data_IF_854822892096
#
_entry.id   IF_854822892096
#
_cell.length_a   1.000
_cell.length_b   1.000
_cell.length_c   1.000
_cell.angle_alpha   90.00
_cell.angle_beta   90.00
_cell.angle_gamma   90.00
#
_symmetry.space_group_name_H-M   'P 1'
#
loop_
_entity.id
_entity.type
_entity.pdbx_description
1 polymer ?
#
# COMPACT_ATOMS: atom_id res chain seq x y z
N UNK A 1 23.62 34.39 37.77
CA UNK A 1 22.63 33.92 38.17
C UNK A 1 21.57 34.43 37.11
N UNK A 2 21.87 35.43 36.62
CA UNK A 2 20.41 35.68 35.15
C UNK A 2 21.02 35.10 33.88
N UNK A 3 22.10 35.13 33.68
CA UNK A 3 23.03 34.35 32.51
C UNK A 3 22.62 32.96 32.42
N UNK A 4 22.76 31.94 33.90
CA UNK A 4 22.48 30.66 33.91
C UNK A 4 21.09 30.31 33.73
N UNK A 5 20.56 31.46 33.83
CA UNK A 5 19.06 30.41 33.34
C UNK A 5 19.08 30.84 31.74
N UNK A 6 19.53 31.53 30.80
CA UNK A 6 19.73 31.48 29.76
C UNK A 6 20.54 30.35 29.01
N UNK A 7 21.61 30.08 29.61
CA UNK A 7 21.94 28.90 28.95
C UNK A 7 21.43 27.55 29.02
N UNK A 8 20.17 27.32 29.95
CA UNK A 8 19.94 26.07 30.58
C UNK A 8 18.34 26.37 29.43
N UNK A 9 17.92 27.22 29.36
CA UNK A 9 16.76 27.28 28.58
C UNK A 9 17.07 26.72 26.67
N UNK A 10 17.86 27.15 26.36
CA UNK A 10 18.49 26.96 25.28
C UNK A 10 19.27 25.42 25.09
N UNK A 11 19.89 24.83 25.98
CA UNK A 11 20.10 23.10 25.78
C UNK A 11 18.67 22.24 25.86
N UNK A 12 17.32 22.51 26.56
CA UNK A 12 16.78 22.23 26.51
C UNK A 12 15.38 22.07 25.33
N UNK A 13 15.22 22.83 24.35
CA UNK A 13 15.31 23.60 23.59
C UNK A 13 15.70 22.62 21.92
N UNK A 14 16.97 22.26 22.22
CA UNK A 14 17.63 21.40 21.10
C UNK A 14 17.23 20.07 20.93
N UNK A 15 17.01 19.49 22.29
CA UNK A 15 16.52 17.84 22.69
C UNK A 15 15.39 17.78 21.90
N UNK A 16 14.28 18.61 22.12
CA UNK A 16 13.03 18.40 21.97
C UNK A 16 12.50 18.36 19.94
N UNK A 17 13.95 18.75 19.37
CA UNK A 17 13.43 18.69 17.71
C UNK A 17 13.92 17.11 17.14
N UNK A 18 14.12 16.41 17.62
CA UNK A 18 14.97 15.43 17.29
C UNK A 18 13.74 13.92 17.43
N UNK A 19 12.47 14.30 18.02
CA UNK A 19 11.13 13.10 18.03
C UNK A 19 10.91 13.30 16.27
N UNK A 20 11.20 12.05 15.94
CA UNK A 20 10.38 11.43 14.78
C UNK A 20 9.83 12.34 13.55
N UNK A 21 10.96 12.41 12.39
CA UNK A 21 10.41 12.05 10.98
C UNK A 21 9.51 10.95 11.02
N UNK A 22 8.63 10.57 11.73
CA UNK A 22 7.86 9.25 11.14
C UNK A 22 7.19 9.60 9.68
N UNK A 23 7.83 9.36 8.88
CA UNK A 23 7.35 9.44 7.73
C UNK A 23 6.35 8.39 7.33
N UNK A 24 5.02 8.80 7.61
CA UNK A 24 4.08 8.47 7.63
C UNK A 24 4.07 7.93 5.58
N UNK A 25 4.68 6.52 5.33
CA UNK A 25 4.58 6.12 4.00
C UNK A 25 3.28 6.08 4.02
N UNK A 26 2.28 6.62 2.82
CA UNK A 26 0.76 6.49 2.96
C UNK A 26 0.79 5.10 3.24
N UNK A 27 -0.48 5.18 4.36
CA UNK A 27 -0.75 4.29 5.05
C UNK A 27 -1.45 2.77 4.51
N UNK A 28 -0.06 2.33 3.76
CA UNK A 28 -0.36 0.68 3.60
C UNK A 28 -0.55 0.53 4.38
N UNK A 29 -2.11 -0.16 5.02
CA UNK A 29 -1.68 -1.39 6.01
C UNK A 29 -1.36 -2.74 5.92
N UNK A 30 -0.40 -3.02 6.35
CA UNK A 30 0.18 -3.78 6.16
C UNK A 30 -0.23 -5.12 6.93
N UNK A 31 -0.17 -6.17 6.72
CA UNK A 31 -0.42 -7.25 7.67
C UNK A 31 -0.27 -9.08 7.02
N UNK A 32 0.05 -9.73 7.60
CA UNK A 32 0.77 -11.25 7.70
C UNK A 32 -0.60 -11.59 6.37
N UNK A 33 0.21 -11.84 5.18
CA UNK A 33 -0.50 -12.11 3.65
C UNK A 33 -1.94 -13.30 4.13
N UNK A 34 -1.82 -14.24 5.17
CA UNK A 34 -2.78 -15.14 5.40
C UNK A 34 -3.80 -14.01 6.08
N UNK A 35 -4.35 -12.89 6.59
CA UNK A 35 -5.01 -12.36 7.40
C UNK A 35 -5.36 -11.41 6.31
N UNK A 36 -4.16 -10.92 5.13
CA UNK A 36 -4.91 -9.69 4.72
C UNK A 36 -5.91 -10.84 3.48
N UNK A 37 -5.49 -11.92 3.06
CA UNK A 37 -6.15 -12.68 2.10
C UNK A 37 -8.09 -13.49 2.84
N UNK A 38 -7.33 -13.83 4.17
CA UNK A 38 -8.88 -13.93 4.46
C UNK A 38 -9.87 -12.69 4.66
N UNK A 39 -9.26 -11.28 5.02
CA UNK A 39 -10.25 -10.60 5.31
C UNK A 39 -10.25 -10.46 4.15
N UNK A 40 -9.89 -10.19 2.79
CA UNK A 40 -10.19 -9.90 1.35
C UNK A 40 -11.65 -10.82 1.40
N UNK A 41 -11.76 -12.43 0.63
CA UNK A 41 -12.61 -13.55 0.96
C UNK A 41 -13.29 -13.19 1.86
N UNK A 42 -13.39 -13.28 3.38
CA UNK A 42 -14.46 -13.11 4.37
C UNK A 42 -15.61 -12.28 4.58
N UNK A 43 -15.19 -11.01 4.17
CA UNK A 43 -15.32 -9.67 4.43
C UNK A 43 -15.71 -8.75 3.20
N UNK A 44 -15.32 -8.98 1.87
CA UNK A 44 -15.42 -8.68 0.64
C UNK A 44 -15.96 -9.64 -0.71
N UNK A 45 -15.60 -10.77 -0.13
CA UNK A 45 -16.09 -11.75 -1.27
C UNK A 45 -14.97 -12.13 -2.48
N UNK A 46 -13.62 -11.31 -2.23
CA UNK A 46 -12.88 -10.70 -2.91
C UNK A 46 -11.90 -12.26 -3.14
N UNK A 47 -12.02 -12.03 -4.56
CA UNK A 47 -10.80 -13.88 -4.77
C UNK A 47 -9.81 -13.35 -5.80
N UNK A 48 -8.57 -14.01 -5.70
CA UNK A 48 -7.54 -13.39 -6.80
C UNK A 48 -7.79 -13.71 -7.86
N UNK A 49 -7.87 -12.21 -8.63
CA UNK A 49 -8.15 -12.21 -10.68
C UNK A 49 -6.29 -12.26 -11.12
N UNK A 50 -5.49 -12.02 -10.78
CA UNK A 50 -4.15 -12.03 -11.20
C UNK A 50 -2.58 -11.88 -9.97
N UNK A 51 -1.55 -12.34 -10.88
CA UNK A 51 -0.69 -12.47 -10.17
C UNK A 51 0.39 -12.44 -11.08
N UNK A 52 1.63 -11.22 -9.70
CA UNK A 52 2.76 -10.92 -10.93
C UNK A 52 4.26 -10.73 -10.05
N UNK A 53 5.21 -11.25 -10.14
CA UNK A 53 6.52 -10.42 -9.87
C UNK A 53 6.74 -9.13 -10.07
N UNK A 54 6.92 -7.93 -8.80
CA UNK A 54 7.62 -6.76 -9.05
C UNK A 54 9.12 -7.06 -8.49
N UNK A 55 9.64 -5.73 -9.00
CA UNK A 55 11.19 -5.82 -8.50
C UNK A 55 11.33 -6.07 -7.26
N UNK A 56 12.22 -6.44 -6.35
CA UNK A 56 12.74 -6.69 -5.44
C UNK A 56 12.46 -7.99 -5.00
N UNK A 57 11.20 -9.20 -5.39
CA UNK A 57 11.00 -10.09 -4.92
C UNK A 57 9.71 -9.88 -3.99
N UNK A 58 9.04 -8.68 -4.77
CA UNK A 58 7.59 -8.73 -4.18
C UNK A 58 6.93 -9.16 -5.31
N UNK A 59 5.54 -10.01 -4.56
CA UNK A 59 4.43 -10.40 -5.44
C UNK A 59 3.48 -9.52 -5.30
N UNK A 60 2.76 -9.04 -6.45
CA UNK A 60 1.55 -8.24 -6.47
C UNK A 60 0.39 -8.93 -7.19
N UNK A 61 -0.84 -8.74 -6.39
CA UNK A 61 -1.83 -9.68 -6.36
C UNK A 61 -2.98 -8.89 -6.58
N UNK A 62 -4.07 -9.11 -7.51
CA UNK A 62 -5.10 -8.26 -7.76
C UNK A 62 -6.26 -9.22 -7.54
N UNK A 63 -7.32 -8.62 -6.42
CA UNK A 63 -8.32 -9.32 -5.94
C UNK A 63 -9.88 -8.67 -6.29
N UNK A 64 -10.60 -9.26 -6.49
CA UNK A 64 -11.79 -8.98 -6.65
C UNK A 64 -13.16 -9.68 -6.53
N UNK A 65 -14.24 -9.11 -6.60
CA UNK A 65 -15.49 -9.87 -6.18
C UNK A 65 -16.62 -9.89 -7.21
N UNK A 66 -17.00 -10.04 -8.41
CA UNK A 66 -18.02 -10.01 -9.36
C UNK A 66 -19.57 -9.50 -8.17
N UNK A 67 -19.37 -10.19 -7.39
CA UNK A 67 -21.09 -9.85 -6.70
C UNK A 67 -21.09 -8.92 -6.01
N UNK A 68 -20.24 -8.06 -5.66
CA UNK A 68 -19.91 -6.91 -4.31
C UNK A 68 -19.41 -5.89 -5.61
N UNK A 69 -18.73 -5.97 -6.94
CA UNK A 69 -18.11 -5.31 -7.36
C UNK A 69 -16.58 -4.68 -6.86
N UNK A 70 -16.31 -4.70 -5.49
CA UNK A 70 -15.02 -4.38 -5.02
C UNK A 70 -14.00 -5.21 -5.32
N UNK A 71 -12.78 -4.48 -5.61
CA UNK A 71 -11.41 -4.68 -6.03
C UNK A 71 -10.28 -4.44 -5.11
N UNK A 72 -9.07 -4.85 -4.73
CA UNK A 72 -8.01 -4.57 -3.88
C UNK A 72 -6.86 -4.99 -4.83
N UNK A 73 -5.94 -4.48 -4.47
CA UNK A 73 -4.38 -4.60 -5.40
C UNK A 73 -3.67 -4.96 -3.62
N UNK A 74 -2.90 -5.72 -3.55
CA UNK A 74 -1.55 -5.79 -2.59
C UNK A 74 -0.72 -5.73 -3.37
N UNK A 75 0.68 -5.60 -2.60
CA UNK A 75 2.10 -6.26 -2.65
C UNK A 75 2.63 -6.55 -1.17
N UNK A 76 2.85 -7.82 -1.50
CA UNK A 76 3.85 -8.71 -0.70
C UNK A 76 5.56 -8.89 -0.57
N UNK A 77 5.72 -8.69 -0.03
CA UNK A 77 7.22 -8.30 0.28
C UNK A 77 7.89 -9.79 0.88
N UNK A 78 9.47 -9.79 0.60
CA UNK A 78 9.37 -10.99 0.61
C UNK A 78 10.21 -11.42 2.32
N UNK A 79 9.13 -10.52 3.07
CA UNK A 79 9.41 -11.02 4.79
C UNK A 79 8.14 -10.81 5.19
N UNK A 80 7.16 -11.73 4.54
CA UNK A 80 5.63 -12.37 4.48
C UNK A 80 4.54 -10.95 4.39
N UNK A 81 4.84 -10.12 4.74
CA UNK A 81 3.82 -9.28 4.81
C UNK A 81 3.33 -8.56 3.55
N UNK A 82 2.03 -8.57 3.75
CA UNK A 82 1.51 -8.01 2.12
C UNK A 82 0.53 -6.78 2.40
N UNK A 83 0.63 -5.48 1.65
CA UNK A 83 -0.12 -4.15 2.00
C UNK A 83 -0.92 -3.84 1.20
N UNK A 84 -1.82 -3.36 1.63
CA UNK A 84 -3.04 -2.93 0.51
C UNK A 84 -1.99 -1.57 -0.49
N UNK A 85 -2.30 -1.57 -1.82
CA UNK A 85 -1.93 -0.44 -2.41
C UNK A 85 -2.97 0.84 -2.79
N UNK A 86 -4.06 -0.48 -3.32
CA UNK A 86 -5.39 0.18 -3.72
C UNK A 86 -6.84 -0.90 -3.72
N UNK A 87 -7.61 -0.28 -3.76
CA UNK A 87 -9.19 -0.70 -3.52
C UNK A 87 -9.85 -0.04 -3.62
N UNK A 88 -11.22 -0.25 -3.92
CA UNK A 88 -12.16 0.02 -4.68
C UNK A 88 -13.14 -0.65 -5.21
N UNK A 89 -14.20 0.01 -6.52
CA UNK A 89 -15.25 -0.55 -6.81
C UNK A 89 -15.36 -0.65 -8.34
N UNK A 90 -16.15 -0.91 -9.05
CA UNK A 90 -16.40 -1.26 -10.81
C UNK A 90 -14.73 -2.30 -11.40
N UNK A 91 -14.35 -3.38 -10.56
CA UNK A 91 -14.16 -4.11 -11.45
C UNK A 91 -14.10 -4.76 -12.83
N UNK A 92 -13.00 -4.24 -13.46
CA UNK A 92 -13.18 -5.38 -14.76
C UNK A 92 -11.93 -5.81 -14.84
N UNK A 93 -12.44 -7.25 -15.64
CA UNK A 93 -11.28 -8.50 -15.78
C UNK A 93 -10.89 -8.08 -16.97
N UNK A 94 -10.26 -7.46 -18.10
CA UNK A 94 -10.03 -7.68 -19.13
C UNK A 94 -8.83 -8.51 -19.78
N UNK A 95 -9.12 -9.68 -20.56
CA UNK A 95 -8.22 -10.05 -21.29
C UNK A 95 -7.89 -10.06 -22.90
N UNK A 96 -7.79 -8.71 -23.45
CA UNK A 96 -7.59 -8.13 -24.87
C UNK A 96 -6.31 -8.41 -25.16
N UNK A 97 -6.19 -9.36 -25.94
CA UNK A 97 -4.61 -8.88 -27.01
C UNK A 97 -4.53 -7.80 -27.51
N UNK A 98 -3.75 -7.01 -26.38
CA UNK A 98 -3.40 -5.19 -27.42
C UNK A 98 -2.62 -5.67 -28.44
N UNK A 99 -3.39 -5.79 -29.71
CA UNK A 99 -2.39 -5.21 -30.93
C UNK A 99 -1.61 -3.74 -30.60
N UNK A 100 -0.47 -3.81 -30.92
CA UNK A 100 0.38 -2.49 -30.47
C UNK A 100 0.37 -1.24 -31.38
N UNK A 101 -0.88 -1.62 -32.23
CA UNK A 101 -0.76 -0.56 -33.34
C UNK A 101 -2.21 0.35 -32.39
N UNK A 102 -2.76 0.08 -31.66
CA UNK A 102 -3.95 1.23 -30.64
C UNK A 102 -3.07 2.27 -29.85
N UNK A 103 -1.67 1.68 -29.66
CA UNK A 103 -1.10 2.85 -28.90
C UNK A 103 -0.89 3.94 -29.41
N UNK A 104 -1.32 4.31 -30.03
CA UNK A 104 -1.90 6.00 -31.29
C UNK A 104 -2.41 6.49 -31.61
N UNK A 105 -3.42 5.41 -31.51
CA UNK A 105 -4.97 6.55 -32.67
C UNK A 105 -5.34 7.28 -31.57
N UNK A 106 -5.65 8.47 -32.27
CA UNK A 106 -6.29 9.68 -31.62
C UNK A 106 -8.02 9.63 -30.92
N UNK A 107 -8.00 9.48 -29.90
CA UNK A 107 -9.24 9.99 -29.30
C UNK A 107 -9.73 11.02 -29.49
#
# INVERSE_FOLDING_TARGET
MKQDILALGLGVGAILLSAGQLQAQGSARCAERAAVVQRLTDSYGETRQSIGLASDRQVVEVFASPETGSWTITVTMANGMTCLVAAGQGFEHLNEELTPARLGDPV
#
